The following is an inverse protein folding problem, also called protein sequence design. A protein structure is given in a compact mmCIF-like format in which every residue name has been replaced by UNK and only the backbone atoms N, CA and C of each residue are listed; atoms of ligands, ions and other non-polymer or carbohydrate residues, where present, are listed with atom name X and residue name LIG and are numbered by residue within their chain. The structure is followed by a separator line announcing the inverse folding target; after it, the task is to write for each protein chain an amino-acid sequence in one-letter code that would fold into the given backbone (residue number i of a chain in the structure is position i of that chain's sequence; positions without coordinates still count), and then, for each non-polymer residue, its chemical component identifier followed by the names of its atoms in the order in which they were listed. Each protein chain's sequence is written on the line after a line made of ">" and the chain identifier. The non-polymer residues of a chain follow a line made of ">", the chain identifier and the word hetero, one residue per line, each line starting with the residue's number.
data_IF_559375799692
#
_entry.id   IF_559375799692
#
_cell.length_a   1.000
_cell.length_b   1.000
_cell.length_c   1.000
_cell.angle_alpha   90.00
_cell.angle_beta   90.00
_cell.angle_gamma   90.00
#
_symmetry.space_group_name_H-M   'P 1'
#
loop_
_entity.id
_entity.type
_entity.pdbx_description
1 polymer ?
#
# COMPACT_ATOMS: atom_id res chain seq x y z
N UNK A 1 17.58 21.15 5.38
CA UNK A 1 18.81 20.27 5.73
C UNK A 1 18.11 19.85 6.89
N UNK A 2 18.09 18.63 6.98
CA UNK A 2 17.45 18.06 7.92
C UNK A 2 18.78 17.33 8.76
N UNK A 3 18.13 17.15 10.07
CA UNK A 3 18.88 17.03 11.32
C UNK A 3 19.29 15.69 11.30
N UNK A 4 20.42 15.59 11.42
CA UNK A 4 20.84 14.01 11.83
C UNK A 4 20.67 13.53 13.08
N UNK A 5 19.99 13.98 13.96
CA UNK A 5 19.39 13.53 14.59
C UNK A 5 18.41 12.79 15.20
N UNK A 6 17.17 13.57 14.30
CA UNK A 6 15.75 12.93 13.96
C UNK A 6 15.44 11.48 13.59
N UNK A 7 15.41 10.58 14.52
CA UNK A 7 14.83 9.28 14.34
C UNK A 7 13.28 9.58 13.41
N UNK A 8 13.71 9.29 11.94
CA UNK A 8 12.52 9.40 10.84
C UNK A 8 12.07 7.90 10.65
N UNK A 9 10.64 7.66 11.28
CA UNK A 9 9.42 6.39 11.68
C UNK A 9 9.41 6.13 10.44
N UNK A 10 9.57 6.99 9.00
CA UNK A 10 9.56 6.60 7.86
C UNK A 10 10.30 5.70 6.87
N UNK A 11 11.43 5.94 7.55
CA UNK A 11 12.73 4.93 6.92
C UNK A 11 13.10 3.61 7.80
N UNK A 12 12.05 3.44 9.36
CA UNK A 12 12.22 2.06 9.82
C UNK A 12 11.39 1.30 8.93
N UNK A 13 11.54 -0.09 9.40
CA UNK A 13 10.64 -1.17 9.26
C UNK A 13 9.59 -1.35 8.92
N UNK A 14 8.80 -1.41 8.50
CA UNK A 14 7.16 -1.74 8.85
C UNK A 14 7.27 -2.96 9.74
N UNK A 15 6.57 -2.31 11.22
CA UNK A 15 6.36 -3.90 11.97
C UNK A 15 5.11 -4.14 12.66
N UNK A 16 3.64 -3.83 11.47
CA UNK A 16 2.43 -3.72 11.74
C UNK A 16 2.04 -4.75 11.25
N UNK A 17 0.94 -5.25 12.55
CA UNK A 17 -0.05 -6.37 12.76
C UNK A 17 -1.23 -6.53 11.91
N UNK A 18 -1.87 -7.63 11.85
CA UNK A 18 -3.44 -7.46 11.44
C UNK A 18 -3.94 -7.27 12.91
N UNK A 19 -5.00 -6.44 12.78
CA UNK A 19 -5.90 -6.37 13.83
C UNK A 19 -6.83 -7.31 14.31
N UNK A 20 -6.74 -8.79 13.66
CA UNK A 20 -7.46 -10.15 14.34
C UNK A 20 -6.10 -11.14 13.85
N UNK A 21 -6.40 -11.96 14.97
CA UNK A 21 -5.39 -13.40 15.11
C UNK A 21 -6.00 -14.32 13.66
N UNK A 22 -4.89 -14.71 12.99
CA UNK A 22 -5.46 -15.34 12.05
C UNK A 22 -5.27 -14.59 10.54
N UNK A 23 -5.35 -13.17 10.14
CA UNK A 23 -5.62 -12.45 9.22
C UNK A 23 -4.36 -12.30 8.90
N UNK A 24 -3.88 -11.93 7.62
CA UNK A 24 -2.31 -11.32 7.19
C UNK A 24 -2.50 -10.13 6.50
N UNK A 25 -1.20 -9.72 6.35
CA UNK A 25 -1.29 -8.33 5.94
C UNK A 25 -0.23 -8.52 4.24
N UNK A 26 -0.58 -7.79 3.55
CA UNK A 26 -0.42 -7.05 2.28
C UNK A 26 -0.65 -5.81 1.45
N UNK A 27 0.08 -5.34 1.20
CA UNK A 27 0.36 -3.80 0.71
C UNK A 27 0.90 -3.83 -0.88
N UNK A 28 0.48 -3.26 -2.08
CA UNK A 28 -0.36 -3.16 -3.24
C UNK A 28 0.14 -1.51 -3.52
N UNK A 29 1.30 -1.19 -4.55
CA UNK A 29 1.46 -0.11 -5.30
C UNK A 29 0.82 -0.03 -6.62
N UNK A 30 -0.01 0.10 -6.86
CA UNK A 30 -0.58 -0.20 -8.52
C UNK A 30 -1.30 1.43 -8.91
N UNK A 31 -0.82 2.54 -8.64
CA UNK A 31 -1.24 3.98 -9.56
C UNK A 31 -2.26 4.78 -8.52
N UNK A 32 -3.14 4.67 -9.34
CA UNK A 32 -4.39 5.58 -8.16
C UNK A 32 -5.25 4.96 -7.17
N UNK A 33 -4.53 4.81 -6.22
CA UNK A 33 -5.34 3.66 -5.04
C UNK A 33 -6.88 3.87 -5.17
N UNK A 34 -7.66 4.34 -5.21
CA UNK A 34 -8.90 4.37 -5.17
C UNK A 34 -9.74 3.14 -6.17
N UNK A 35 -9.38 3.10 -7.50
CA UNK A 35 -9.49 1.95 -7.99
C UNK A 35 -9.01 0.44 -7.90
N UNK A 36 -8.04 0.95 -7.30
CA UNK A 36 -7.06 -0.33 -7.04
C UNK A 36 -7.94 -0.99 -5.46
N UNK A 37 -8.30 -0.34 -4.38
CA UNK A 37 -8.72 -0.70 -2.78
C UNK A 37 -10.41 -1.01 -3.60
N UNK A 38 -10.73 -0.62 -4.61
CA UNK A 38 -12.44 -0.78 -4.99
C UNK A 38 -12.42 -2.12 -5.80
N UNK A 39 -11.28 -2.83 -6.19
CA UNK A 39 -10.81 -4.02 -6.58
C UNK A 39 -10.52 -4.87 -5.33
N UNK A 40 -9.54 -4.73 -4.21
CA UNK A 40 -9.13 -5.29 -3.80
C UNK A 40 -10.71 -5.61 -2.41
N UNK A 41 -11.24 -5.07 -2.04
CA UNK A 41 -12.34 -5.45 -1.63
C UNK A 41 -13.73 -6.18 -1.98
N UNK A 42 -13.45 -6.74 -3.44
CA UNK A 42 -14.82 -7.37 -4.17
C UNK A 42 -14.08 -9.02 -3.63
N UNK A 43 -12.84 -9.05 -3.38
CA UNK A 43 -12.26 -10.17 -3.32
C UNK A 43 -12.91 -11.26 -2.41
N UNK A 44 -12.81 -12.44 -2.15
CA UNK A 44 -13.99 -12.99 -1.31
C UNK A 44 -12.48 -13.89 0.04
N UNK A 45 -12.61 -13.22 1.14
CA UNK A 45 -11.78 -13.16 2.08
C UNK A 45 -11.18 -12.27 2.30
N UNK A 46 -10.96 -11.47 1.48
CA UNK A 46 -10.38 -9.32 2.25
C UNK A 46 -11.65 -9.38 2.97
N UNK A 47 -10.93 -9.18 4.38
CA UNK A 47 -11.72 -8.41 5.58
C UNK A 47 -12.11 -6.83 5.74
N UNK A 48 -10.83 -6.36 5.35
CA UNK A 48 -10.53 -4.86 4.92
C UNK A 48 -9.43 -4.30 4.42
N UNK A 49 -9.44 -3.30 3.91
CA UNK A 49 -8.76 -2.54 3.22
C UNK A 49 -8.47 -1.07 3.72
N UNK A 50 -7.43 -0.93 3.54
CA UNK A 50 -6.82 0.94 4.01
C UNK A 50 -6.03 1.40 2.56
N UNK A 51 -6.21 2.68 2.05
CA UNK A 51 -5.34 3.98 1.21
C UNK A 51 -4.72 4.19 2.19
N UNK A 52 -2.78 4.18 1.46
CA UNK A 52 -2.27 5.07 2.10
C UNK A 52 -0.82 5.46 1.75
N UNK A 53 0.21 5.42 2.04
CA UNK A 53 0.88 6.30 1.11
C UNK A 53 2.32 5.65 2.14
N UNK A 54 3.27 4.83 0.86
CA UNK A 54 4.60 4.12 2.32
C UNK A 54 5.69 4.63 1.14
N UNK A 55 6.69 4.12 1.48
CA UNK A 55 8.20 3.74 0.98
C UNK A 55 8.46 4.86 0.55
N UNK A 56 8.32 6.81 0.89
CA UNK A 56 8.92 7.91 1.06
C UNK A 56 9.98 8.08 2.29
N UNK A 57 9.98 9.29 2.27
CA UNK A 57 10.82 10.06 3.01
C UNK A 57 10.36 10.85 4.40
N UNK A 58 9.24 11.45 4.14
CA UNK A 58 8.35 11.96 4.92
C UNK A 58 7.45 11.59 5.74
N UNK A 59 7.99 11.67 7.02
CA UNK A 59 6.61 11.06 8.04
C UNK A 59 5.51 12.16 7.77
N UNK A 60 4.21 11.13 8.21
CA UNK A 60 2.52 11.65 7.97
C UNK A 60 2.56 12.68 7.10
N UNK A 61 3.07 12.48 5.92
CA UNK A 61 2.67 12.95 4.83
C UNK A 61 1.30 13.75 4.42
N UNK A 62 0.18 14.32 4.06
CA UNK A 62 -0.85 14.25 3.61
C UNK A 62 -0.77 14.43 2.23
N UNK A 63 -1.70 14.51 1.82
CA UNK A 63 -2.10 14.02 0.08
C UNK A 63 -1.90 15.52 -0.69
N UNK A 64 -1.58 16.54 -0.31
CA UNK A 64 -1.30 17.18 -1.18
C UNK A 64 0.74 17.47 -1.04
N UNK A 65 1.32 16.95 0.00
CA UNK A 65 2.26 16.93 -0.31
C UNK A 65 2.90 15.92 -0.87
N UNK A 66 2.16 14.76 -0.87
CA UNK A 66 2.68 13.62 -2.08
C UNK A 66 2.47 14.04 -3.23
N UNK A 67 1.63 14.78 -3.51
CA UNK A 67 1.03 15.34 -5.16
C UNK A 67 2.01 16.27 -5.45
N UNK A 68 2.62 16.81 -5.10
CA UNK A 68 3.67 17.85 -5.00
C UNK A 68 5.55 16.62 -5.40
N UNK A 69 4.98 15.41 -5.74
CA UNK A 69 6.02 14.38 -5.81
C UNK A 69 7.47 14.68 -5.32
N UNK A 70 7.74 15.49 -4.18
CA UNK A 70 8.73 15.69 -3.51
C UNK A 70 8.97 14.80 -2.26
N UNK A 71 8.19 13.76 -2.14
CA UNK A 71 8.19 12.87 -0.67
C UNK A 71 8.43 11.95 -0.88
N UNK A 72 8.18 11.30 -1.92
CA UNK A 72 8.82 9.98 -2.77
C UNK A 72 8.00 8.80 -2.47
N UNK A 73 6.84 9.34 -1.64
CA UNK A 73 5.57 8.10 -1.34
C UNK A 73 5.19 7.79 -2.57
N UNK A 74 4.71 6.47 -2.41
CA UNK A 74 3.69 5.73 -3.19
C UNK A 74 2.43 5.65 -2.78
N UNK A 75 1.52 5.66 -3.75
CA UNK A 75 0.39 5.32 -3.16
C UNK A 75 0.01 4.07 -3.54
N UNK A 76 -0.47 3.57 -1.57
CA UNK A 76 -0.81 1.96 -1.65
C UNK A 76 -2.04 2.01 -1.15
N UNK A 77 -2.24 0.30 -1.33
CA UNK A 77 -3.72 -0.36 -0.62
C UNK A 77 -2.83 -1.41 0.14
N UNK A 78 -3.52 -1.18 1.82
CA UNK A 78 -2.94 -2.40 2.42
C UNK A 78 -4.23 -3.09 2.70
N UNK A 79 -4.32 -4.35 2.68
CA UNK A 79 -5.54 -5.43 2.35
C UNK A 79 -5.27 -6.12 3.53
N UNK A 80 -6.00 -6.26 4.41
CA UNK A 80 -6.00 -7.43 5.43
C UNK A 80 -6.94 -9.03 4.91
N UNK A 81 -7.17 -9.92 4.87
CA UNK A 81 -7.15 -11.54 4.42
C UNK A 81 -6.80 -12.18 5.39
N UNK A 82 -7.42 -13.14 4.85
CA UNK A 82 -7.36 -14.73 5.20
C UNK A 82 -7.09 -15.37 4.31
N UNK A 83 -5.88 -15.78 4.86
CA UNK A 83 -4.94 -16.54 3.83
C UNK A 83 -5.76 -18.19 3.51
N UNK A 84 -6.68 -18.81 4.58
CA UNK A 84 -7.46 -19.97 4.21
C UNK A 84 -8.60 -19.86 3.28
N UNK A 85 -8.58 -18.63 3.14
CA UNK A 85 -9.94 -18.62 2.43
C UNK A 85 -9.88 -17.47 0.90
N UNK A 86 -8.62 -16.86 0.95
CA UNK A 86 -8.07 -15.93 -0.27
C UNK A 86 -6.22 -16.64 0.06
N UNK A 87 -5.58 -17.31 -0.45
CA UNK A 87 -4.32 -17.27 -0.50
C UNK A 87 -3.80 -16.09 -1.35
N UNK A 88 -2.77 -15.70 -0.95
CA UNK A 88 -1.85 -14.78 -1.32
C UNK A 88 -1.67 -14.70 -2.80
N UNK A 89 -1.92 -15.43 -3.46
CA UNK A 89 -1.64 -15.73 -4.98
C UNK A 89 -3.01 -15.46 -5.44
N UNK A 90 -3.97 -15.05 -5.02
CA UNK A 90 -4.96 -14.39 -5.45
C UNK A 90 -5.11 -12.98 -5.73
N UNK A 91 -4.33 -12.23 -4.74
CA UNK A 91 -4.38 -11.18 -4.59
C UNK A 91 -3.29 -10.57 -5.50
N UNK A 92 -2.21 -11.05 -5.81
CA UNK A 92 -0.95 -11.32 -6.83
C UNK A 92 -1.89 -11.67 -8.22
N UNK A 93 -3.09 -12.33 -8.47
CA UNK A 93 -3.31 -11.79 -10.06
C UNK A 93 -3.84 -11.30 -10.16
N UNK A 94 -5.15 -10.70 -9.22
CA UNK A 94 -5.53 -9.34 -9.20
C UNK A 94 -4.67 -7.98 -9.65
N UNK A 95 -3.46 -7.86 -8.87
CA UNK A 95 -2.35 -7.25 -8.70
C UNK A 95 -2.12 -7.00 -10.43
N UNK A 96 -1.65 -8.36 -10.81
CA UNK A 96 -0.97 -7.96 -12.20
C UNK A 96 -2.35 -7.49 -13.38
N UNK A 97 -3.14 -8.41 -13.64
CA UNK A 97 -4.20 -7.81 -13.93
C UNK A 97 -5.06 -6.52 -14.35
N UNK A 98 -4.72 -5.55 -13.45
CA UNK A 98 -4.93 -4.39 -13.26
C UNK A 98 -4.40 -3.04 -13.57
N UNK A 99 -2.78 -3.40 -13.32
CA UNK A 99 -1.92 -2.56 -13.80
C UNK A 99 -0.56 -2.96 -14.69
N UNK A 100 -0.18 -2.06 -15.11
CA UNK A 100 1.13 -2.22 -16.47
C UNK A 100 1.81 -2.19 -15.42
N UNK A 101 2.57 -2.92 -15.09
CA UNK A 101 4.14 -3.10 -14.34
C UNK A 101 5.21 -2.78 -15.08
N UNK A 102 5.01 -1.82 -16.21
CA UNK A 102 6.42 -2.24 -17.11
C UNK A 102 6.21 -0.39 -17.18
N UNK A 103 5.35 0.82 -16.64
CA UNK A 103 5.21 1.91 -16.80
C UNK A 103 5.33 2.38 -15.32
N UNK A 104 6.97 3.09 -15.75
CA UNK A 104 7.97 4.37 -14.69
C UNK A 104 7.20 5.08 -14.19
N UNK A 105 7.11 5.48 -13.01
CA UNK A 105 6.01 7.05 -13.01
C UNK A 105 5.13 6.93 -12.88
N UNK A 106 4.21 6.46 -13.58
CA UNK A 106 2.80 6.18 -14.10
C UNK A 106 2.23 5.00 -14.09
N UNK A 107 1.26 5.06 -13.75
CA UNK A 107 -0.72 4.33 -14.47
C UNK A 107 -1.60 4.83 -14.46
N UNK A 108 -2.27 4.80 -15.79
CA UNK A 108 -3.74 5.04 -15.90
C UNK A 108 -4.84 4.43 -15.29
#
# INVERSE_FOLDING_TARGET
>A
MADPNTNNPALEPDSDNPDQAGLELAQFGAGCFWGVELAFQRIEGVVKTEVGYSQGHLPDPNYKLVCSGTTNHVEVVRVHFDPNVCPYTNLLDLFWSRHDPTTLNRQV
#
